data_IF_050411685160
#
_entry.id   IF_050411685160
#
_cell.length_a   1.000
_cell.length_b   1.000
_cell.length_c   1.000
_cell.angle_alpha   90.00
_cell.angle_beta   90.00
_cell.angle_gamma   90.00
#
_symmetry.space_group_name_H-M   'P 1'
#
loop_
_entity.id
_entity.type
_entity.pdbx_description
1 polymer ?
#
# COMPACT_ATOMS: atom_id res chain seq x y z
N UNK A 1 12.06 77.63 5.55
CA UNK A 1 12.66 76.21 6.46
C UNK A 1 10.91 76.00 6.76
N UNK A 2 10.81 74.71 5.50
CA UNK A 2 11.24 73.56 4.88
C UNK A 2 11.36 72.69 6.42
N UNK A 3 10.55 71.67 6.84
CA UNK A 3 9.48 70.64 6.06
C UNK A 3 8.84 70.10 6.74
N UNK A 4 7.34 69.66 6.44
CA UNK A 4 7.10 68.38 5.71
C UNK A 4 6.51 67.27 6.93
N UNK A 5 5.43 66.74 6.61
CA UNK A 5 5.57 65.18 7.32
C UNK A 5 3.59 65.03 7.63
N UNK A 6 2.88 65.17 6.78
CA UNK A 6 1.73 64.16 6.88
C UNK A 6 1.18 63.79 7.97
N UNK A 7 -0.20 63.94 7.70
CA UNK A 7 -1.35 63.12 8.80
C UNK A 7 -1.67 61.86 8.39
N UNK A 8 -1.45 60.55 9.27
CA UNK A 8 -3.04 59.98 9.63
C UNK A 8 -3.00 59.01 10.93
N UNK A 9 -4.54 59.21 11.37
CA UNK A 9 -5.00 58.56 12.43
C UNK A 9 -5.00 57.01 11.80
N UNK A 10 -4.71 56.14 13.08
CA UNK A 10 -5.35 54.90 13.01
C UNK A 10 -5.42 54.43 14.67
N UNK A 11 -6.36 54.74 15.04
CA UNK A 11 -6.84 54.15 16.75
C UNK A 11 -6.40 52.34 16.51
N UNK A 12 -5.81 52.11 17.66
CA UNK A 12 -5.43 51.15 18.19
C UNK A 12 -6.35 50.63 19.47
N UNK A 13 -7.13 49.92 19.78
CA UNK A 13 -7.49 49.66 20.60
C UNK A 13 -6.64 48.63 21.60
N UNK A 14 -6.08 49.64 22.83
CA UNK A 14 -4.80 48.38 23.55
C UNK A 14 -6.15 47.69 24.37
N UNK A 15 -6.43 46.14 23.84
CA UNK A 15 -7.39 45.45 24.75
C UNK A 15 -6.14 44.73 25.43
N UNK A 16 -5.89 45.03 26.65
CA UNK A 16 -5.03 44.38 27.42
C UNK A 16 -5.66 43.01 27.30
N UNK A 17 -5.17 41.94 26.89
CA UNK A 17 -5.82 40.65 27.42
C UNK A 17 -4.52 40.20 28.00
N UNK A 18 -5.30 40.34 29.29
CA UNK A 18 -4.80 39.34 30.55
C UNK A 18 -4.31 37.64 30.32
N UNK A 19 -2.70 37.96 29.85
CA UNK A 19 -2.49 36.78 30.33
C UNK A 19 -2.51 35.93 31.55
N UNK A 20 -3.67 35.14 31.49
CA UNK A 20 -3.75 34.11 32.43
C UNK A 20 -2.73 33.22 32.36
N UNK A 21 -1.63 33.03 33.15
CA UNK A 21 -0.60 31.80 32.76
C UNK A 21 -1.17 30.74 34.00
N UNK A 22 -2.34 30.12 33.97
CA UNK A 22 -2.39 28.67 34.21
C UNK A 22 -1.25 27.69 34.45
N UNK A 23 -0.41 27.87 34.80
CA UNK A 23 0.47 27.34 35.77
C UNK A 23 0.39 26.27 36.71
N UNK A 24 -0.52 25.10 36.55
CA UNK A 24 -0.64 24.28 37.37
C UNK A 24 0.32 23.71 38.41
N UNK A 25 0.76 23.99 39.23
CA UNK A 25 1.50 23.14 40.11
C UNK A 25 1.88 21.81 39.87
N UNK A 26 2.92 21.76 39.12
CA UNK A 26 2.98 20.00 38.37
C UNK A 26 2.91 19.24 40.00
N UNK A 27 1.79 18.48 40.36
CA UNK A 27 2.47 17.55 41.65
C UNK A 27 3.87 16.63 41.50
N UNK A 28 4.66 16.18 41.88
CA UNK A 28 5.72 15.10 41.74
C UNK A 28 5.79 14.24 42.42
N UNK A 29 4.96 14.06 43.64
CA UNK A 29 4.33 13.41 44.78
C UNK A 29 3.99 11.95 43.77
N UNK A 30 2.90 12.28 42.72
CA UNK A 30 2.40 11.14 42.32
C UNK A 30 2.62 11.27 40.64
N UNK A 31 3.99 9.72 40.72
CA UNK A 31 4.86 9.64 39.14
C UNK A 31 3.77 9.43 38.38
N UNK A 32 3.91 10.21 37.10
CA UNK A 32 2.62 9.69 36.04
C UNK A 32 3.07 8.45 35.72
N UNK A 33 2.29 7.44 36.14
CA UNK A 33 2.31 6.17 34.88
C UNK A 33 2.03 6.79 33.74
N UNK A 34 3.75 6.70 33.29
CA UNK A 34 3.91 7.16 31.30
C UNK A 34 3.35 5.76 30.20
N UNK A 35 2.76 4.64 31.24
CA UNK A 35 1.76 3.32 30.54
C UNK A 35 0.53 3.45 31.03
N UNK A 36 -0.37 3.47 30.17
CA UNK A 36 -1.59 3.02 30.21
C UNK A 36 -1.78 1.45 30.40
N UNK A 37 -1.97 0.28 31.04
CA UNK A 37 -1.35 -1.16 30.96
C UNK A 37 -3.19 -1.31 30.05
N UNK A 38 -4.25 -0.97 29.66
CA UNK A 38 -5.07 -1.35 28.78
C UNK A 38 -4.86 -0.82 27.43
N UNK A 39 -3.99 0.05 26.84
CA UNK A 39 -3.47 0.55 26.22
C UNK A 39 -3.53 -0.54 24.75
N UNK A 40 -2.51 -1.30 25.67
CA UNK A 40 -2.06 -3.11 24.64
C UNK A 40 -3.48 -3.32 24.09
N UNK A 41 -4.40 -3.57 25.24
CA UNK A 41 -5.68 -4.71 25.21
C UNK A 41 -6.81 -3.82 23.89
N UNK A 42 -6.17 -2.40 23.98
CA UNK A 42 -7.36 -1.71 23.02
C UNK A 42 -6.80 -1.61 21.35
N UNK A 43 -5.39 -1.65 21.48
CA UNK A 43 -4.73 -1.69 20.24
C UNK A 43 -4.86 -3.36 19.64
N UNK A 44 -5.41 -4.01 20.57
CA UNK A 44 -5.15 -5.50 20.03
C UNK A 44 -6.53 -5.64 19.59
N UNK A 45 -7.99 -5.40 20.51
CA UNK A 45 -9.44 -5.31 20.01
C UNK A 45 -9.49 -4.84 18.75
N UNK A 46 -8.47 -3.37 18.47
CA UNK A 46 -8.94 -3.19 17.29
C UNK A 46 -8.19 -3.49 15.96
N UNK A 47 -7.13 -4.27 15.99
CA UNK A 47 -6.46 -4.63 15.05
C UNK A 47 -7.93 -5.76 14.82
N UNK A 48 -7.99 -6.89 15.54
CA UNK A 48 -8.83 -7.69 15.59
C UNK A 48 -10.35 -7.54 14.96
N UNK A 49 -11.17 -6.06 15.18
CA UNK A 49 -12.05 -5.69 14.63
C UNK A 49 -11.92 -5.51 13.37
N UNK A 50 -10.20 -4.93 12.89
CA UNK A 50 -9.96 -5.09 11.51
C UNK A 50 -9.89 -5.85 10.54
N UNK A 51 -9.26 -6.65 11.37
CA UNK A 51 -9.09 -7.84 10.55
C UNK A 51 -10.49 -8.90 10.58
N UNK A 52 -11.66 -8.66 10.80
CA UNK A 52 -12.69 -9.54 10.54
C UNK A 52 -12.97 -11.32 10.62
N UNK A 53 -11.45 -11.60 11.33
CA UNK A 53 -11.49 -12.42 11.97
C UNK A 53 -11.11 -13.67 10.93
N UNK A 54 -10.13 -13.31 9.53
CA UNK A 54 -9.93 -13.79 8.84
C UNK A 54 -8.62 -14.01 8.96
N UNK A 55 -8.16 -15.46 9.01
CA UNK A 55 -6.62 -15.69 9.27
C UNK A 55 -6.01 -15.59 7.74
N UNK A 56 -5.02 -14.37 7.74
CA UNK A 56 -3.98 -14.18 7.23
C UNK A 56 -2.87 -14.47 7.34
N UNK A 57 -2.14 -15.39 6.27
CA UNK A 57 -0.84 -16.57 6.30
C UNK A 57 0.00 -15.55 6.47
N UNK A 58 -0.06 -14.52 6.32
CA UNK A 58 1.83 -13.40 6.28
C UNK A 58 1.02 -12.08 6.00
N UNK A 59 2.16 -11.12 6.19
CA UNK A 59 2.48 -9.52 5.60
C UNK A 59 3.34 -9.49 4.96
N UNK A 60 3.01 -9.21 3.43
CA UNK A 60 3.65 -8.76 2.35
C UNK A 60 4.17 -7.63 2.61
N UNK A 61 5.77 -7.69 2.08
CA UNK A 61 6.21 -6.31 2.02
C UNK A 61 7.08 -6.14 0.67
N UNK A 62 7.08 -5.16 -0.08
CA UNK A 62 7.94 -5.32 -0.66
C UNK A 62 9.71 -5.56 -0.53
N UNK A 63 10.25 -5.87 -1.56
CA UNK A 63 11.01 -6.74 -1.30
C UNK A 63 12.70 -5.31 -1.88
N UNK A 64 12.40 -4.29 -2.24
CA UNK A 64 13.40 -3.33 -2.66
C UNK A 64 13.46 -1.94 -1.16
N UNK A 65 11.77 -1.71 -0.91
CA UNK A 65 11.83 -0.44 -0.35
C UNK A 65 11.05 -1.17 1.03
N UNK A 66 10.41 -2.27 1.49
CA UNK A 66 10.44 -3.23 2.47
C UNK A 66 8.79 -2.21 3.08
N UNK A 67 7.93 -1.20 2.13
CA UNK A 67 6.95 -1.17 2.16
C UNK A 67 5.92 -1.82 1.97
N UNK A 68 4.82 -1.91 2.93
CA UNK A 68 3.82 -3.18 3.15
C UNK A 68 2.47 -2.38 1.97
N UNK A 69 2.66 -3.99 1.06
CA UNK A 69 1.92 -4.55 0.10
C UNK A 69 0.44 -4.66 0.70
N UNK A 70 0.19 -5.92 1.37
CA UNK A 70 -0.71 -6.83 1.62
C UNK A 70 -0.69 -7.14 3.00
N UNK A 71 -1.54 -6.80 4.00
CA UNK A 71 -1.92 -7.72 5.36
C UNK A 71 -2.98 -8.36 5.40
N UNK A 72 -3.53 -8.72 4.21
CA UNK A 72 -4.29 -9.83 4.49
C UNK A 72 -4.37 -11.13 3.02
N UNK A 73 -3.49 -11.58 3.26
CA UNK A 73 -2.93 -12.53 2.15
C UNK A 73 -3.24 -14.34 2.27
N UNK A 74 -3.28 -14.76 1.59
CA UNK A 74 -3.57 -16.61 1.53
C UNK A 74 -2.58 -16.99 0.65
N UNK A 75 -2.17 -17.71 1.31
CA UNK A 75 -0.87 -18.97 0.59
C UNK A 75 -0.97 -19.51 -0.44
N UNK A 76 -0.99 -19.70 -1.74
CA UNK A 76 -0.82 -20.21 -2.99
C UNK A 76 -0.81 -21.67 -2.25
N UNK A 77 -1.54 -22.81 -2.72
CA UNK A 77 -1.84 -24.14 -2.67
C UNK A 77 -0.53 -24.73 -3.03
N UNK A 78 -0.15 -24.41 -4.40
CA UNK A 78 0.65 -25.38 -5.09
C UNK A 78 2.35 -24.97 -4.91
N UNK A 79 2.19 -23.37 -4.69
CA UNK A 79 3.53 -22.67 -4.36
C UNK A 79 3.70 -21.79 -3.27
N UNK A 80 3.98 -22.47 -2.38
CA UNK A 80 4.36 -21.94 -1.00
C UNK A 80 5.24 -20.52 -1.02
N UNK A 81 5.33 -19.92 -1.72
CA UNK A 81 6.59 -18.70 -1.97
C UNK A 81 5.82 -17.52 -2.86
N UNK A 82 4.19 -17.98 -3.66
CA UNK A 82 3.53 -17.12 -3.73
C UNK A 82 2.01 -17.18 -2.86
N UNK A 83 1.47 -15.91 -2.95
CA UNK A 83 0.44 -15.23 -2.29
C UNK A 83 -0.83 -14.88 -3.05
N UNK A 84 -2.07 -14.91 -2.77
CA UNK A 84 -2.91 -14.80 -3.23
C UNK A 84 -3.87 -13.72 -2.44
N UNK A 85 -4.58 -12.41 -3.05
CA UNK A 85 -5.15 -11.25 -2.21
C UNK A 85 -6.05 -10.51 -2.44
N UNK A 86 -7.08 -10.07 -2.45
CA UNK A 86 -8.08 -9.39 -2.76
C UNK A 86 -7.60 -7.86 -2.63
N UNK A 87 -6.95 -7.85 -1.65
CA UNK A 87 -7.02 -6.16 -1.03
C UNK A 87 -5.41 -6.12 -0.61
N UNK A 88 -5.17 -4.73 -1.43
CA UNK A 88 -3.53 -4.58 -1.56
C UNK A 88 -3.41 -3.12 -1.04
N UNK A 89 -2.24 -2.53 -0.67
CA UNK A 89 -2.30 -1.40 -0.56
C UNK A 89 -1.06 -0.86 -0.81
N UNK A 90 -0.88 0.15 -1.47
CA UNK A 90 0.92 0.90 -1.47
C UNK A 90 0.80 -0.15 -3.26
N UNK A 91 0.18 -0.76 -4.03
CA UNK A 91 0.31 -1.05 -5.41
C UNK A 91 0.01 -0.54 -6.96
N UNK A 92 0.43 -0.64 -7.79
CA UNK A 92 0.30 -0.12 -9.10
C UNK A 92 0.17 -0.68 -9.80
N UNK A 93 -1.23 -0.80 -10.88
CA UNK A 93 -1.22 -1.93 -11.85
C UNK A 93 -0.53 -0.99 -12.99
N UNK A 94 0.24 -1.86 -13.86
CA UNK A 94 0.71 -1.58 -15.28
C UNK A 94 -0.48 -2.08 -15.88
N UNK A 95 -0.59 -0.96 -17.08
CA UNK A 95 -1.03 -1.02 -18.58
C UNK A 95 -0.70 -2.06 -19.47
N UNK A 96 0.62 -3.13 -19.12
CA UNK A 96 1.47 -4.26 -19.73
C UNK A 96 0.20 -5.22 -19.53
N UNK A 97 0.08 -6.13 -20.64
CA UNK A 97 -0.85 -7.20 -20.64
C UNK A 97 0.44 -8.27 -20.66
N UNK A 98 0.94 -8.70 -19.67
CA UNK A 98 1.56 -9.97 -19.42
C UNK A 98 0.94 -11.29 -20.04
N UNK A 99 1.33 -11.65 -21.22
CA UNK A 99 1.05 -12.98 -21.89
C UNK A 99 1.95 -13.90 -21.44
N UNK A 100 1.40 -14.96 -20.39
CA UNK A 100 1.87 -15.95 -19.92
C UNK A 100 2.37 -16.55 -21.32
N UNK A 101 3.73 -16.93 -22.16
CA UNK A 101 4.52 -17.54 -23.26
C UNK A 101 4.86 -18.91 -22.20
N UNK A 102 4.05 -19.97 -22.06
CA UNK A 102 4.14 -20.46 -21.81
C UNK A 102 5.46 -21.79 -22.83
N UNK A 103 6.65 -20.85 -22.14
CA UNK A 103 7.90 -21.62 -22.58
C UNK A 103 7.98 -23.12 -22.48
N UNK A 104 6.72 -23.45 -23.88
CA UNK A 104 7.09 -24.83 -24.18
C UNK A 104 8.45 -24.93 -24.95
N UNK A 105 9.35 -25.25 -24.72
CA UNK A 105 10.28 -25.61 -25.35
C UNK A 105 10.33 -26.49 -26.71
N UNK A 106 10.03 -25.99 -27.61
CA UNK A 106 9.69 -26.58 -28.97
C UNK A 106 10.73 -26.87 -29.86
N UNK A 107 11.34 -27.40 -29.33
CA UNK A 107 12.69 -27.94 -30.35
C UNK A 107 12.24 -29.51 -31.00
N UNK A 108 11.80 -28.60 -32.41
CA UNK A 108 11.43 -29.09 -33.06
C UNK A 108 10.99 -28.63 -34.98
N UNK A 109 12.17 -28.22 -35.46
CA UNK A 109 12.49 -28.22 -37.03
C UNK A 109 11.39 -27.48 -37.79
N UNK A 110 12.39 -26.01 -38.85
CA UNK A 110 12.70 -26.53 -40.08
C UNK A 110 10.86 -26.10 -41.12
N UNK A 111 11.32 -25.27 -41.77
CA UNK A 111 10.92 -25.10 -43.56
C UNK A 111 9.39 -24.24 -42.91
N UNK A 112 9.55 -22.99 -43.47
CA UNK A 112 8.69 -22.55 -44.62
C UNK A 112 7.72 -22.15 -44.79
N UNK A 113 7.30 -20.74 -45.14
CA UNK A 113 6.32 -20.12 -45.83
C UNK A 113 4.83 -19.32 -45.33
N UNK A 114 5.23 -18.22 -45.12
CA UNK A 114 4.15 -17.65 -45.49
C UNK A 114 2.50 -17.28 -45.35
N UNK A 115 1.87 -16.17 -44.56
CA UNK A 115 1.00 -15.28 -45.07
C UNK A 115 -0.62 -16.17 -44.42
N UNK A 116 -1.17 -15.88 -43.33
CA UNK A 116 -2.34 -15.74 -43.23
C UNK A 116 -2.89 -14.64 -42.70
N UNK A 117 -3.45 -13.65 -43.10
CA UNK A 117 -4.79 -12.48 -42.58
C UNK A 117 -5.72 -13.22 -42.55
N UNK A 118 -6.24 -13.46 -40.69
CA UNK A 118 -7.54 -13.99 -40.74
C UNK A 118 -7.71 -13.69 -38.87
N UNK A 119 -8.87 -12.71 -38.98
CA UNK A 119 -9.95 -12.17 -38.42
C UNK A 119 -10.29 -14.20 -37.46
N UNK A 120 -10.24 -14.47 -36.36
CA UNK A 120 -10.84 -15.56 -35.46
C UNK A 120 -11.09 -15.66 -33.89
N UNK A 121 -12.35 -14.35 -34.32
CA UNK A 121 -13.24 -14.96 -32.69
C UNK A 121 -13.08 -16.24 -32.36
N UNK A 122 -12.12 -16.71 -31.44
CA UNK A 122 -11.93 -18.10 -30.71
C UNK A 122 -12.00 -17.83 -29.46
N UNK A 123 -12.93 -17.78 -28.95
CA UNK A 123 -12.83 -18.22 -27.39
C UNK A 123 -11.82 -18.93 -26.41
N UNK A 124 -10.41 -18.80 -26.73
CA UNK A 124 -9.41 -19.51 -25.64
C UNK A 124 -9.42 -18.19 -24.79
N UNK A 125 -9.99 -19.05 -23.44
CA UNK A 125 -9.79 -18.22 -22.17
C UNK A 125 -8.36 -17.46 -22.19
N UNK A 126 -7.94 -16.47 -22.32
CA UNK A 126 -6.44 -15.75 -22.46
C UNK A 126 -6.83 -14.92 -21.39
N UNK A 127 -6.42 -15.67 -20.23
CA UNK A 127 -6.36 -15.25 -18.77
C UNK A 127 -5.27 -14.17 -19.27
N UNK A 128 -5.87 -12.44 -19.18
CA UNK A 128 -5.21 -11.41 -19.26
C UNK A 128 -4.55 -10.68 -17.58
N UNK A 129 -3.30 -11.18 -17.51
CA UNK A 129 -2.90 -11.05 -16.66
C UNK A 129 -2.14 -9.61 -16.28
N UNK A 130 -2.59 -8.72 -15.65
CA UNK A 130 -1.81 -7.43 -15.83
C UNK A 130 -0.43 -7.28 -14.71
N UNK A 131 0.77 -6.46 -14.65
CA UNK A 131 1.81 -6.42 -13.76
C UNK A 131 1.09 -5.30 -12.55
N UNK A 132 1.75 -5.66 -11.55
CA UNK A 132 1.14 -5.17 -10.32
C UNK A 132 2.61 -4.89 -9.94
N UNK A 133 3.02 -3.46 -9.52
CA UNK A 133 4.41 -2.83 -8.99
C UNK A 133 3.88 -2.25 -7.65
N UNK A 134 5.07 -1.90 -7.07
CA UNK A 134 5.05 -0.99 -5.93
C UNK A 134 4.82 0.32 -6.05
N UNK A 135 3.75 1.03 -5.49
CA UNK A 135 3.62 2.60 -6.09
C UNK A 135 5.17 3.25 -5.50
N UNK A 136 6.12 3.01 -4.31
CA UNK A 136 6.87 3.69 -3.80
C UNK A 136 8.26 3.65 -4.62
N UNK A 137 8.84 2.21 -5.06
CA UNK A 137 9.71 2.12 -5.66
C UNK A 137 9.67 1.84 -7.17
N UNK A 138 8.45 1.45 -7.76
CA UNK A 138 8.35 1.10 -8.88
C UNK A 138 8.70 -0.39 -9.67
N UNK A 139 9.20 -1.20 -7.97
CA UNK A 139 9.17 -2.61 -8.30
C UNK A 139 8.62 -3.24 -8.45
N UNK A 140 8.26 -4.45 -9.83
CA UNK A 140 7.09 -5.43 -10.00
C UNK A 140 6.99 -6.47 -8.60
N UNK A 141 6.21 -6.67 -8.33
CA UNK A 141 5.74 -7.18 -7.10
C UNK A 141 4.94 -8.50 -7.30
N UNK A 142 3.92 -8.43 -8.51
CA UNK A 142 3.20 -9.78 -8.49
C UNK A 142 2.41 -9.84 -9.82
N UNK A 143 1.57 -9.96 -10.14
CA UNK A 143 0.12 -9.69 -11.16
C UNK A 143 -0.64 -10.22 -10.83
N UNK A 144 -1.93 -9.10 -11.63
CA UNK A 144 -3.61 -9.37 -11.33
C UNK A 144 -4.29 -9.92 -12.17
N UNK A 145 -5.23 -11.17 -12.24
CA UNK A 145 -5.42 -11.61 -12.75
C UNK A 145 -7.26 -10.22 -13.25
N UNK A 146 -8.24 -11.34 -13.69
CA UNK A 146 -9.42 -10.62 -14.26
C UNK A 146 -10.44 -10.53 -13.61
N UNK A 147 -10.25 -11.72 -12.17
CA UNK A 147 -11.35 -11.46 -11.45
C UNK A 147 -10.82 -10.80 -10.46
N UNK A 148 -9.60 -9.79 -10.47
CA UNK A 148 -9.57 -8.56 -9.70
C UNK A 148 -8.37 -9.50 -8.15
N UNK A 149 -8.04 -10.42 -8.44
CA UNK A 149 -7.34 -11.75 -7.50
C UNK A 149 -5.65 -11.13 -7.97
N UNK A 150 -4.57 -10.34 -6.87
CA UNK A 150 -3.31 -10.51 -6.92
C UNK A 150 -2.61 -11.25 -6.84
N UNK A 151 -1.76 -11.78 -7.39
CA UNK A 151 -0.95 -13.09 -7.26
C UNK A 151 0.29 -12.23 -7.07
N UNK A 152 0.78 -12.27 -5.85
CA UNK A 152 2.68 -12.19 -5.79
C UNK A 152 3.37 -13.32 -5.79
N UNK A 153 4.37 -12.74 -6.11
CA UNK A 153 5.99 -13.91 -6.30
C UNK A 153 7.29 -13.10 -6.10
N UNK A 154 6.93 -11.71 -5.82
CA UNK A 154 8.41 -11.41 -5.59
C UNK A 154 8.54 -10.66 -4.38
N UNK A 155 8.26 -10.90 -3.28
CA UNK A 155 7.19 -10.22 -2.04
C UNK A 155 8.57 -10.74 -0.84
N UNK A 156 8.42 -10.17 0.32
CA UNK A 156 8.90 -10.54 1.47
C UNK A 156 7.68 -10.75 2.18
N UNK A 157 7.34 -12.43 2.52
CA UNK A 157 6.56 -12.41 3.58
C UNK A 157 6.92 -12.33 4.77
N UNK A 158 6.31 -11.92 6.27
CA UNK A 158 6.32 -11.89 7.29
C UNK A 158 5.48 -12.75 8.24
N UNK A 159 5.81 -13.36 9.09
CA UNK A 159 4.63 -14.20 9.79
C UNK A 159 3.71 -13.19 10.64
N UNK A 160 2.96 -13.63 10.80
CA UNK A 160 1.96 -12.95 11.70
C UNK A 160 1.59 -13.58 13.11
#
# INVERSE_FOLDING_TARGET
>A
MEGDGKRDKADSPTNSQQTVSDDDEIDYTTKPEFYDPELDNKDERWIDKKRHGCDSDAVLSCPACFTTLCLECQRHEKYLTQYRAIFVVNCKIGNDKVLRQNNSRSRKRNRGTEGFDGDDARSTDIETFKQVCCSVCSTEVGVIDQDEVYHFYNVLPSES
#
